data_IF_297453438668
#
_entry.id   IF_297453438668
#
_cell.length_a   1.000
_cell.length_b   1.000
_cell.length_c   1.000
_cell.angle_alpha   90.00
_cell.angle_beta   90.00
_cell.angle_gamma   90.00
#
_symmetry.space_group_name_H-M   'P 1'
#
loop_
_entity.id
_entity.type
_entity.pdbx_description
1 polymer ?
#
# COMPACT_ATOMS: atom_id res chain seq x y z
N UNK A 1 0.19 -6.80 33.41
CA UNK A 1 0.68 -6.94 32.04
C UNK A 1 0.65 -5.33 31.91
N UNK A 2 1.96 -4.73 31.74
CA UNK A 2 2.24 -3.40 31.09
C UNK A 2 2.24 -3.53 29.89
N UNK A 3 0.92 -2.67 29.39
CA UNK A 3 0.16 -2.52 28.43
C UNK A 3 1.51 -1.59 27.27
N UNK A 4 2.46 -2.29 26.58
CA UNK A 4 3.73 -1.94 25.89
C UNK A 4 3.28 -1.72 24.80
N UNK A 5 3.17 -0.52 24.32
CA UNK A 5 2.93 0.11 22.81
C UNK A 5 3.75 -0.85 21.80
N UNK A 6 3.04 -1.58 20.93
CA UNK A 6 3.95 -2.05 19.72
C UNK A 6 4.67 -1.28 18.88
N UNK A 7 5.82 -1.32 18.71
CA UNK A 7 6.83 -0.59 17.94
C UNK A 7 6.25 -1.23 16.48
N UNK A 8 6.02 -0.33 15.16
CA UNK A 8 5.29 -0.59 13.76
C UNK A 8 6.27 -0.02 13.45
N UNK A 9 7.01 -0.83 12.38
CA UNK A 9 8.35 -0.43 11.63
C UNK A 9 7.71 0.21 10.17
N UNK A 10 7.59 1.48 9.40
CA UNK A 10 7.33 1.80 8.35
C UNK A 10 8.04 2.11 7.33
N UNK A 11 8.34 1.49 6.25
CA UNK A 11 9.33 1.58 5.28
C UNK A 11 9.13 2.72 4.18
N UNK A 12 10.12 3.29 3.62
CA UNK A 12 9.70 4.06 2.80
C UNK A 12 10.60 4.77 1.97
N UNK A 13 10.85 5.21 0.65
CA UNK A 13 11.90 5.81 -0.12
C UNK A 13 13.05 6.85 1.29
N UNK A 14 14.13 6.72 0.73
CA UNK A 14 15.31 8.02 1.50
C UNK A 14 14.75 9.31 0.71
N UNK A 15 14.22 9.34 -0.22
CA UNK A 15 13.95 11.44 -0.17
C UNK A 15 12.26 10.56 -0.57
N UNK A 16 11.71 11.89 -0.57
CA UNK A 16 10.22 12.09 -0.55
C UNK A 16 9.65 10.93 0.43
N UNK A 17 8.37 10.86 0.23
CA UNK A 17 7.72 9.91 0.84
C UNK A 17 6.95 10.46 2.22
N UNK A 18 7.81 11.71 2.75
CA UNK A 18 7.42 12.12 3.96
C UNK A 18 5.65 11.80 4.61
N UNK A 19 5.11 12.83 3.44
CA UNK A 19 3.62 12.95 3.59
C UNK A 19 2.58 11.59 3.79
N UNK A 20 3.09 10.56 2.71
CA UNK A 20 2.37 9.23 3.01
C UNK A 20 2.97 8.16 4.61
N UNK A 21 4.29 8.70 4.68
CA UNK A 21 4.81 8.47 5.79
C UNK A 21 4.22 9.12 7.02
N UNK A 22 4.06 10.20 7.11
CA UNK A 22 3.33 10.97 8.16
C UNK A 22 2.03 10.59 8.30
N UNK A 23 1.02 10.22 7.29
CA UNK A 23 -0.08 9.66 7.47
C UNK A 23 -0.44 8.29 7.93
N UNK A 24 0.43 7.56 7.42
CA UNK A 24 0.39 6.07 7.76
C UNK A 24 1.25 6.29 9.46
N UNK A 25 2.13 6.78 9.66
CA UNK A 25 2.53 6.94 11.03
C UNK A 25 1.62 7.67 12.00
N UNK A 26 0.51 8.15 11.92
CA UNK A 26 -0.90 9.06 12.35
C UNK A 26 -1.36 8.06 12.22
N UNK A 27 -1.85 7.28 11.72
CA UNK A 27 -2.67 5.89 11.37
C UNK A 27 -2.30 5.16 12.45
N UNK A 28 -1.15 4.80 12.72
CA UNK A 28 -0.74 3.71 13.30
C UNK A 28 -0.79 4.02 15.27
N UNK A 29 -0.49 5.56 15.41
CA UNK A 29 -0.61 6.57 16.57
C UNK A 29 -2.37 6.13 16.94
N UNK A 30 -3.21 6.70 16.34
CA UNK A 30 -4.66 6.56 16.36
C UNK A 30 -5.09 5.04 16.61
N UNK A 31 -4.28 4.03 16.81
CA UNK A 31 -4.33 2.79 16.66
C UNK A 31 -3.80 2.26 17.85
N UNK A 32 -3.14 3.01 18.71
CA UNK A 32 -2.11 2.68 20.01
C UNK A 32 -0.69 2.26 19.60
N UNK A 33 -0.33 2.14 18.49
CA UNK A 33 0.75 2.07 18.44
C UNK A 33 2.08 2.93 17.87
N UNK A 34 3.27 2.67 18.18
CA UNK A 34 4.51 3.62 17.63
C UNK A 34 5.35 3.22 16.86
N UNK A 35 5.26 4.40 15.77
CA UNK A 35 5.61 4.07 14.31
C UNK A 35 6.80 4.29 14.47
N UNK A 36 7.95 3.74 13.52
CA UNK A 36 9.57 3.28 13.75
C UNK A 36 9.25 3.70 12.01
N UNK A 37 10.30 4.98 11.71
CA UNK A 37 10.40 4.67 9.90
C UNK A 37 11.93 3.92 10.02
N UNK A 38 11.59 3.26 8.59
CA UNK A 38 12.60 2.43 7.90
C UNK A 38 12.99 3.41 6.59
N UNK A 39 14.41 3.37 5.93
CA UNK A 39 14.71 3.86 4.76
C UNK A 39 15.96 3.51 4.00
N UNK A 40 16.69 3.36 3.68
CA UNK A 40 18.03 3.01 3.14
C UNK A 40 18.62 3.67 3.93
N UNK A 41 19.03 4.98 4.00
CA UNK A 41 19.52 5.60 5.04
C UNK A 41 19.49 5.80 6.52
N UNK A 42 18.53 5.30 7.28
CA UNK A 42 18.47 4.51 8.34
C UNK A 42 17.64 3.09 8.45
N UNK A 43 18.44 2.97 7.67
CA UNK A 43 17.96 0.63 8.21
C UNK A 43 17.82 0.76 9.73
N UNK A 44 16.51 -0.17 9.79
CA UNK A 44 16.34 -0.33 11.45
C UNK A 44 16.59 -2.21 11.30
N UNK A 45 16.90 -3.02 12.86
CA UNK A 45 16.79 -4.09 12.46
C UNK A 45 15.42 -4.69 12.58
N UNK A 46 15.33 -5.98 12.52
CA UNK A 46 13.61 -6.21 12.25
C UNK A 46 13.26 -6.39 14.36
N UNK A 47 14.32 -6.54 15.24
CA UNK A 47 14.04 -6.87 16.38
C UNK A 47 13.97 -5.70 17.17
N UNK A 48 13.43 -4.56 16.68
CA UNK A 48 13.07 -3.18 17.20
C UNK A 48 11.57 -3.17 16.52
N UNK A 49 11.22 -4.31 16.08
CA UNK A 49 10.02 -3.91 15.65
C UNK A 49 9.07 -5.01 15.86
N UNK A 50 7.42 -4.67 16.45
CA UNK A 50 6.59 -5.89 16.71
C UNK A 50 5.33 -6.09 15.29
N UNK A 51 5.59 -5.31 14.25
CA UNK A 51 4.51 -5.46 12.99
C UNK A 51 5.49 -4.76 12.21
N UNK A 52 5.35 -5.09 10.81
CA UNK A 52 5.72 -4.18 9.93
C UNK A 52 4.72 -3.34 8.43
N UNK A 53 4.79 -2.56 8.49
CA UNK A 53 4.34 -1.60 7.05
C UNK A 53 5.37 -1.64 5.90
N UNK A 54 5.04 -2.16 4.81
CA UNK A 54 5.83 -2.11 3.62
C UNK A 54 4.79 -0.77 2.91
N UNK A 55 5.65 0.65 2.50
CA UNK A 55 4.86 1.57 2.08
C UNK A 55 4.99 2.07 0.39
N UNK A 56 3.92 2.28 0.35
CA UNK A 56 3.64 2.97 -1.03
C UNK A 56 5.25 3.68 -1.02
N UNK A 57 5.02 3.72 -2.73
CA UNK A 57 6.12 4.60 -3.62
C UNK A 57 5.94 4.29 -4.82
N UNK A 58 7.27 4.21 -5.41
CA UNK A 58 8.14 3.58 -6.82
C UNK A 58 7.73 2.33 -7.30
N UNK A 59 7.69 1.86 -8.95
CA UNK A 59 7.38 0.69 -8.86
C UNK A 59 8.15 0.23 -8.45
N UNK A 60 7.85 -1.47 -8.53
CA UNK A 60 9.25 -2.53 -8.00
C UNK A 60 9.77 -3.00 -9.03
N UNK A 61 10.91 -2.80 -8.94
CA UNK A 61 12.20 -3.81 -10.15
C UNK A 61 11.55 -5.06 -10.79
N UNK A 62 11.30 -4.99 -12.41
CA UNK A 62 10.65 -6.12 -13.21
C UNK A 62 11.32 -7.07 -13.12
N UNK A 63 12.98 -6.93 -12.85
CA UNK A 63 13.53 -7.64 -12.95
C UNK A 63 13.26 -9.13 -11.29
N UNK A 64 12.93 -8.54 -10.56
CA UNK A 64 12.74 -9.35 -9.24
C UNK A 64 11.26 -10.38 -9.39
N UNK A 65 10.88 -9.78 -10.25
CA UNK A 65 9.62 -11.09 -11.56
C UNK A 65 9.48 -11.24 -12.56
N UNK A 66 10.92 -11.79 -13.22
CA UNK A 66 11.21 -11.73 -14.43
C UNK A 66 11.29 -11.02 -15.32
N UNK A 67 10.32 -10.13 -15.83
CA UNK A 67 9.82 -9.20 -16.71
C UNK A 67 11.30 -8.16 -17.24
N UNK A 68 11.21 -8.02 -18.09
CA UNK A 68 12.44 -6.66 -18.73
C UNK A 68 11.17 -5.45 -18.44
N UNK A 69 12.46 -4.37 -18.43
CA UNK A 69 10.96 -2.82 -18.11
C UNK A 69 10.84 -2.27 -19.42
N UNK A 70 9.27 -2.04 -19.01
CA UNK A 70 8.60 -1.44 -20.22
C UNK A 70 8.86 0.32 -20.46
N UNK A 71 9.50 0.43 -21.54
CA UNK A 71 9.55 2.05 -21.71
C UNK A 71 8.50 2.62 -21.80
N UNK A 72 7.63 3.37 -20.55
CA UNK A 72 6.54 4.01 -20.66
C UNK A 72 6.49 5.50 -21.06
N UNK A 73 5.07 5.34 -22.54
CA UNK A 73 5.65 6.65 -23.09
C UNK A 73 4.28 7.85 -21.81
N UNK A 74 4.92 8.76 -21.94
CA UNK A 74 3.85 9.65 -21.91
C UNK A 74 2.70 10.80 -21.78
N UNK A 75 1.45 9.60 -21.39
CA UNK A 75 0.23 10.28 -22.04
C UNK A 75 -0.28 11.85 -21.04
N UNK A 76 -1.25 12.44 -22.03
CA UNK A 76 -1.32 13.88 -22.17
C UNK A 76 -2.26 13.79 -20.43
N UNK A 77 -2.40 14.76 -19.94
CA UNK A 77 -3.10 14.81 -18.50
C UNK A 77 -4.48 15.39 -18.88
N UNK A 78 -5.59 14.28 -18.29
CA UNK A 78 -6.77 14.83 -18.13
C UNK A 78 -7.17 15.98 -17.64
N UNK A 79 -8.00 16.89 -18.05
CA UNK A 79 -8.81 18.18 -17.52
C UNK A 79 -9.81 17.83 -16.57
N UNK A 80 -9.36 18.86 -15.58
CA UNK A 80 -10.09 18.51 -13.63
C UNK A 80 -11.47 19.10 -14.30
N UNK A 81 -12.38 18.44 -13.37
CA UNK A 81 -13.54 19.21 -13.62
C UNK A 81 -13.90 20.33 -12.40
N UNK A 82 -14.46 21.39 -12.84
CA UNK A 82 -14.99 22.64 -11.38
C UNK A 82 -15.06 22.11 -10.06
N UNK A 83 -15.93 21.43 -9.72
CA UNK A 83 -16.09 20.85 -8.22
C UNK A 83 -14.48 19.79 -7.93
N UNK A 84 -13.94 19.36 -8.58
CA UNK A 84 -12.55 19.30 -8.25
C UNK A 84 -11.52 20.53 -7.94
N UNK A 85 -11.92 21.23 -8.33
CA UNK A 85 -10.98 22.77 -8.31
C UNK A 85 -11.51 22.92 -6.89
N UNK A 86 -12.86 23.40 -6.59
CA UNK A 86 -13.19 23.84 -5.30
C UNK A 86 -12.77 22.97 -3.82
N UNK A 87 -13.34 21.59 -4.00
CA UNK A 87 -11.92 20.99 -2.89
C UNK A 87 -11.16 20.73 -3.21
N UNK A 88 -10.50 20.65 -3.82
CA UNK A 88 -8.83 21.25 -3.95
C UNK A 88 -8.65 22.38 -3.12
N UNK A 89 -9.29 23.77 -3.21
CA UNK A 89 -9.10 24.90 -2.79
C UNK A 89 -9.30 24.53 -0.93
N UNK A 90 -10.01 23.90 -0.67
CA UNK A 90 -10.66 23.65 1.04
C UNK A 90 -9.73 22.28 1.46
N UNK A 91 -9.69 21.98 0.69
CA UNK A 91 -8.38 20.45 1.26
C UNK A 91 -6.71 20.79 0.62
N UNK A 92 -6.46 22.23 0.10
CA UNK A 92 -5.32 22.75 -0.58
C UNK A 92 -4.39 22.41 0.24
N UNK A 93 -4.00 22.62 1.61
CA UNK A 93 -2.68 22.83 2.40
C UNK A 93 -2.35 21.20 1.99
N UNK A 94 -3.38 20.22 2.06
CA UNK A 94 -3.33 18.55 2.48
C UNK A 94 -2.85 18.16 0.95
N UNK A 95 -3.64 18.90 -0.19
CA UNK A 95 -3.22 18.66 -1.56
C UNK A 95 -2.11 19.37 -1.63
N UNK A 96 -1.59 20.24 -1.59
CA UNK A 96 -0.04 20.93 -2.02
C UNK A 96 0.41 20.25 -0.98
N UNK A 97 0.48 20.05 0.05
CA UNK A 97 1.66 19.10 0.67
C UNK A 97 1.82 18.01 -0.18
N UNK A 98 0.87 17.01 -0.32
CA UNK A 98 1.03 15.74 -1.07
C UNK A 98 1.53 15.71 -1.81
N UNK A 99 1.35 17.04 -3.11
CA UNK A 99 1.95 17.07 -4.22
C UNK A 99 3.05 17.83 -4.61
N UNK A 100 3.49 18.61 -3.60
CA UNK A 100 5.04 18.90 -3.48
C UNK A 100 5.67 18.11 -3.12
N UNK A 101 5.42 17.03 -2.30
CA UNK A 101 6.41 15.66 -2.00
C UNK A 101 6.59 15.17 -2.90
N UNK A 102 5.53 14.73 -3.99
CA UNK A 102 4.97 13.91 -4.98
C UNK A 102 6.20 14.67 -6.29
N UNK A 103 6.61 15.68 -6.07
CA UNK A 103 7.68 16.28 -7.12
C UNK A 103 9.12 16.17 -6.97
N UNK A 104 9.56 15.56 -6.57
CA UNK A 104 10.62 15.13 -6.62
C UNK A 104 10.74 14.71 -7.86
N UNK A 105 12.63 14.24 -8.26
CA UNK A 105 12.88 13.87 -9.40
C UNK A 105 13.39 11.80 -9.20
N UNK A 106 11.60 11.28 -8.95
CA UNK A 106 12.00 10.04 -8.65
C UNK A 106 12.58 9.34 -9.84
N UNK A 107 13.91 8.37 -9.46
CA UNK A 107 13.93 7.09 -10.12
C UNK A 107 12.78 6.51 -10.51
N UNK A 108 12.12 6.05 -11.28
CA UNK A 108 11.28 5.18 -11.14
C UNK A 108 10.89 3.83 -10.16
N UNK A 109 12.20 3.59 -9.88
CA UNK A 109 12.39 2.01 -9.13
C UNK A 109 13.87 2.58 -8.41
N UNK A 110 13.67 2.00 -7.36
CA UNK A 110 14.60 2.07 -6.12
C UNK A 110 15.17 0.55 -5.59
N UNK A 111 16.00 0.70 -6.12
CA UNK A 111 16.97 -0.77 -5.74
C UNK A 111 17.26 -1.20 -4.63
N UNK A 112 17.48 0.00 -3.81
CA UNK A 112 18.08 -0.23 -2.50
C UNK A 112 16.91 -0.27 -1.64
N UNK A 113 16.29 0.27 -1.63
CA UNK A 113 14.82 0.27 -0.82
C UNK A 113 14.14 -1.27 -1.42
N UNK A 114 14.05 -1.71 -2.31
CA UNK A 114 13.49 -3.10 -2.45
C UNK A 114 14.57 -4.17 -1.96
N UNK A 115 16.26 -4.41 -2.15
CA UNK A 115 16.91 -4.96 -1.25
C UNK A 115 16.90 -5.31 0.77
N UNK A 116 16.30 -3.76 0.97
CA UNK A 116 15.99 -3.58 2.42
C UNK A 116 14.87 -4.23 2.26
N UNK A 117 13.61 -3.62 1.79
CA UNK A 117 12.16 -4.32 2.01
C UNK A 117 12.12 -5.77 1.73
N UNK A 118 12.53 -6.24 1.02
CA UNK A 118 12.56 -7.96 0.05
C UNK A 118 13.19 -8.58 1.71
N UNK A 119 14.47 -8.00 2.47
CA UNK A 119 15.00 -8.33 3.56
C UNK A 119 14.22 -8.42 4.98
N UNK A 120 14.06 -7.17 5.16
CA UNK A 120 12.64 -7.18 6.28
C UNK A 120 11.40 -8.23 6.63
N UNK A 121 11.07 -8.18 4.85
CA UNK A 121 9.85 -8.95 4.99
C UNK A 121 9.93 -10.72 5.07
N UNK A 122 11.29 -10.98 4.78
CA UNK A 122 11.73 -12.43 5.25
C UNK A 122 11.75 -12.53 6.20
N UNK A 123 12.29 -11.72 7.02
CA UNK A 123 12.78 -11.42 8.17
C UNK A 123 11.19 -11.34 9.21
N UNK A 124 10.75 -10.93 8.62
CA UNK A 124 9.29 -10.57 9.38
C UNK A 124 8.31 -11.64 9.38
N UNK A 125 8.67 -12.26 8.25
CA UNK A 125 7.88 -14.16 7.84
C UNK A 125 8.55 -14.95 8.78
N UNK A 126 9.92 -14.77 9.03
CA UNK A 126 10.35 -16.18 9.84
C UNK A 126 10.32 -16.04 11.05
N UNK A 127 9.85 -14.60 11.61
CA UNK A 127 9.62 -14.29 13.29
C UNK A 127 7.70 -14.50 13.16
N UNK A 128 7.01 -14.35 12.60
CA UNK A 128 5.74 -14.53 12.32
C UNK A 128 5.31 -13.15 12.71
N UNK A 129 5.96 -12.12 12.41
CA UNK A 129 5.58 -10.90 12.80
C UNK A 129 4.10 -10.55 11.59
N UNK A 130 3.02 -9.59 12.02
CA UNK A 130 2.22 -8.74 11.32
C UNK A 130 2.68 -8.14 10.30
N UNK A 131 2.15 -8.36 9.04
CA UNK A 131 2.76 -7.37 7.60
C UNK A 131 1.45 -6.39 7.56
N UNK A 132 1.73 -5.83 6.80
CA UNK A 132 0.66 -4.84 5.82
C UNK A 132 1.26 -4.23 4.48
N UNK A 133 0.74 -4.75 3.21
CA UNK A 133 1.82 -4.31 2.30
C UNK A 133 0.53 -2.74 1.59
N UNK A 134 1.10 -1.58 1.19
CA UNK A 134 0.25 -0.52 1.01
C UNK A 134 0.88 -0.22 -0.42
N UNK A 135 -0.04 -0.38 -1.35
CA UNK A 135 0.45 -0.03 -3.08
C UNK A 135 1.35 -0.76 -3.36
N UNK A 136 3.01 -0.20 -3.62
CA UNK A 136 3.78 -1.31 -3.58
C UNK A 136 4.36 -1.87 -3.13
N UNK A 137 4.11 -1.58 -1.52
CA UNK A 137 4.25 -2.66 -0.60
C UNK A 137 3.25 -4.12 -0.46
N UNK A 138 2.17 -4.04 -1.12
CA UNK A 138 1.11 -4.87 -1.72
C UNK A 138 1.94 -5.92 -2.70
N UNK A 139 2.58 -5.25 -3.77
CA UNK A 139 3.07 -5.42 -4.57
C UNK A 139 4.55 -6.31 -4.90
N UNK A 140 5.54 -5.92 -3.52
CA UNK A 140 6.18 -6.22 -3.69
C UNK A 140 6.24 -7.62 -2.18
N UNK A 141 5.11 -8.04 -1.74
CA UNK A 141 4.74 -8.94 -1.51
C UNK A 141 4.19 -9.89 -1.98
N UNK A 142 3.72 -9.85 -2.95
CA UNK A 142 3.79 -10.62 -4.06
C UNK A 142 4.31 -11.31 -5.00
N UNK A 143 5.76 -10.51 -4.76
CA UNK A 143 6.74 -10.62 -5.92
C UNK A 143 7.60 -11.58 -5.02
N UNK A 144 7.42 -11.30 -4.00
CA UNK A 144 8.14 -11.81 -2.52
C UNK A 144 7.70 -13.54 -2.91
N UNK A 145 6.87 -14.07 -2.61
CA UNK A 145 5.88 -15.21 -2.72
C UNK A 145 5.86 -15.83 -4.32
N UNK A 146 6.76 -14.82 -5.38
CA UNK A 146 6.86 -15.66 -6.61
C UNK A 146 5.62 -15.43 -7.47
N UNK A 147 4.57 -14.39 -7.30
CA UNK A 147 3.96 -13.90 -7.94
C UNK A 147 4.58 -12.53 -9.37
N UNK A 148 3.34 -12.60 -9.98
CA UNK A 148 4.11 -11.27 -10.92
C UNK A 148 3.00 -9.90 -10.96
N UNK A 149 3.74 -9.47 -11.75
CA UNK A 149 3.32 -7.48 -11.83
C UNK A 149 2.73 -7.15 -13.10
N UNK A 150 1.43 -6.85 -13.73
CA UNK A 150 1.10 -5.95 -14.72
C UNK A 150 2.10 -4.35 -14.18
N UNK A 151 3.65 -4.02 -15.39
CA UNK A 151 3.77 -3.27 -15.29
C UNK A 151 2.90 -1.37 -15.49
N UNK A 152 1.98 -2.35 -16.38
CA UNK A 152 0.84 -0.92 -16.63
C UNK A 152 -0.39 -1.14 -17.17
N UNK A 153 -1.25 -0.47 -16.03
CA UNK A 153 -2.59 -1.01 -16.23
C UNK A 153 -3.33 -0.40 -16.92
N UNK A 154 -2.84 1.03 -17.90
CA UNK A 154 -3.82 1.49 -18.94
C UNK A 154 -4.54 1.02 -19.59
N UNK A 155 -4.11 -0.02 -20.18
CA UNK A 155 -4.83 -0.92 -21.40
C UNK A 155 -6.41 -1.99 -20.98
N UNK A 156 -6.15 -1.95 -19.47
CA UNK A 156 -7.46 -2.54 -18.76
C UNK A 156 -8.33 -1.20 -18.64
N UNK A 157 -8.76 -0.07 -18.98
CA UNK A 157 -9.54 0.89 -19.28
C UNK A 157 -9.60 1.56 -20.59
N UNK A 158 -9.62 0.91 -21.18
CA UNK A 158 -10.05 1.16 -22.64
C UNK A 158 -11.60 2.00 -22.84
N UNK A 159 -12.80 1.72 -21.85
CA UNK A 159 -13.81 2.36 -22.09
C UNK A 159 -14.31 3.53 -21.10
N UNK A 160 -13.36 3.54 -19.94
CA UNK A 160 -13.39 4.64 -19.27
C UNK A 160 -12.02 5.15 -18.88
N UNK A 161 -12.04 6.28 -18.48
CA UNK A 161 -10.41 6.73 -17.86
C UNK A 161 -9.80 5.91 -16.82
N UNK A 162 -8.53 5.51 -16.40
CA UNK A 162 -7.81 5.44 -14.83
C UNK A 162 -8.54 6.31 -14.35
N UNK A 163 -8.89 5.98 -13.08
CA UNK A 163 -9.54 6.72 -11.80
C UNK A 163 -7.95 6.84 -11.08
N UNK A 164 -7.47 8.29 -11.34
CA UNK A 164 -6.06 8.60 -10.41
C UNK A 164 -6.23 9.44 -8.95
N UNK A 165 -6.76 9.15 -8.30
CA UNK A 165 -7.53 9.71 -7.01
C UNK A 165 -6.82 10.13 -5.82
N UNK A 166 -6.52 10.66 -4.91
CA UNK A 166 -6.90 10.68 -2.93
C UNK A 166 -7.88 10.17 -2.69
N UNK A 167 -9.21 10.81 -3.29
CA UNK A 167 -10.48 10.58 -3.22
C UNK A 167 -10.68 9.47 -3.08
N UNK A 168 -11.86 8.27 -2.42
CA UNK A 168 -12.42 7.36 -2.46
C UNK A 168 -13.62 7.26 -3.44
N UNK A 169 -12.71 7.13 -4.95
CA UNK A 169 -13.55 6.94 -6.38
C UNK A 169 -13.52 5.87 -7.00
N UNK A 170 -12.79 4.67 -6.92
CA UNK A 170 -12.44 3.34 -7.05
C UNK A 170 -13.51 2.37 -6.60
N UNK A 171 -14.67 1.98 -7.30
CA UNK A 171 -15.35 0.45 -6.78
C UNK A 171 -14.55 -0.47 -6.91
N UNK A 172 -14.80 -1.12 -5.73
CA UNK A 172 -14.15 -2.49 -5.09
C UNK A 172 -15.13 -3.83 -4.82
N UNK A 173 -14.98 -4.96 -4.87
CA UNK A 173 -15.57 -6.10 -4.62
C UNK A 173 -14.63 -6.89 -3.68
N UNK A 174 -15.15 -6.99 -2.09
CA UNK A 174 -14.67 -7.89 -1.32
C UNK A 174 -14.88 -9.37 -1.53
N UNK A 175 -14.10 -10.43 -1.78
CA UNK A 175 -14.50 -11.44 -1.21
C UNK A 175 -14.67 -12.04 -0.13
N UNK A 176 -15.86 -12.75 -0.04
CA UNK A 176 -16.79 -13.40 1.57
C UNK A 176 -15.34 -14.14 1.95
N UNK A 177 -15.52 -14.52 3.36
CA UNK A 177 -14.30 -15.16 3.74
C UNK A 177 -13.07 -14.91 4.18
N UNK A 178 -12.66 -13.43 3.36
CA UNK A 178 -11.21 -13.04 3.76
C UNK A 178 -11.08 -12.56 4.79
N UNK A 179 -9.67 -12.27 5.10
CA UNK A 179 -9.52 -11.00 6.49
C UNK A 179 -9.59 -10.19 6.42
N UNK A 180 -9.45 -9.48 5.04
CA UNK A 180 -10.08 -8.19 4.58
C UNK A 180 -11.56 -7.55 4.87
N UNK A 181 -12.66 -8.86 4.33
CA UNK A 181 -13.90 -8.85 4.77
C UNK A 181 -13.99 -8.77 6.05
N UNK A 182 -13.48 -9.26 7.21
CA UNK A 182 -14.03 -8.83 8.15
C UNK A 182 -13.62 -8.11 9.08
N UNK A 183 -12.40 -7.30 8.46
CA UNK A 183 -11.89 -5.77 8.83
C UNK A 183 -12.62 -4.98 8.06
N UNK A 184 -13.41 -4.70 7.06
CA UNK A 184 -13.63 -3.99 6.29
C UNK A 184 -15.79 -4.06 6.57
N UNK A 185 -15.62 -5.00 6.91
CA UNK A 185 -17.66 -5.22 7.30
C UNK A 185 -18.33 -4.75 6.35
N UNK A 186 -17.90 -5.16 5.06
CA UNK A 186 -18.47 -5.20 3.40
C UNK A 186 -18.30 -5.72 2.54
N UNK A 187 -18.96 -6.03 1.97
CA UNK A 187 -18.12 -6.66 0.19
C UNK A 187 -18.17 -5.42 -1.06
N UNK A 188 -18.58 -4.30 -0.45
CA UNK A 188 -18.11 -3.40 -1.61
C UNK A 188 -17.81 -2.07 -1.29
N UNK A 189 -16.78 -1.43 -1.44
CA UNK A 189 -16.66 0.04 -1.13
C UNK A 189 -16.27 0.77 -1.96
N UNK A 190 -16.08 1.82 -2.11
CA UNK A 190 -15.27 2.93 -2.34
C UNK A 190 -13.14 2.98 -1.71
N UNK A 191 -12.50 3.29 -2.56
CA UNK A 191 -10.96 3.44 -2.55
C UNK A 191 -10.51 4.47 -3.08
N UNK A 192 -9.70 4.90 -2.96
CA UNK A 192 -8.40 5.69 -3.64
C UNK A 192 -7.65 4.68 -4.86
N UNK A 193 -7.76 5.86 -5.39
CA UNK A 193 -5.97 4.70 -6.80
C UNK A 193 -5.43 5.87 -6.70
N UNK A 194 -3.60 5.38 -6.85
CA UNK A 194 -2.57 5.76 -7.47
C UNK A 194 -1.80 5.30 -7.59
N UNK A 195 -1.84 3.93 -8.80
CA UNK A 195 -1.22 3.18 -8.92
C UNK A 195 -1.25 2.73 -10.31
N UNK A 196 0.04 2.64 -11.18
CA UNK A 196 -0.13 2.33 -12.74
C UNK A 196 0.66 1.00 -12.79
N UNK A 197 1.07 0.22 -11.96
CA UNK A 197 1.05 -1.46 -11.50
C UNK A 197 0.04 -1.90 -10.92
N UNK A 198 -0.67 -3.61 -10.98
CA UNK A 198 -0.71 -4.20 -10.20
C UNK A 198 -0.62 -5.53 -10.25
N UNK A 199 -1.20 -6.57 -9.55
CA UNK A 199 -1.01 -7.79 -9.40
C UNK A 199 -1.52 -8.29 -10.82
N UNK A 200 -0.14 -9.44 -11.82
CA UNK A 200 -0.94 -9.67 -12.46
C UNK A 200 -1.34 -11.54 -11.69
N UNK A 201 -0.08 -12.25 -11.73
CA UNK A 201 -0.71 -13.73 -11.34
C UNK A 201 0.12 -13.52 -9.43
N UNK A 202 -1.38 -14.04 -8.72
CA UNK A 202 -0.41 -14.36 -7.17
C UNK A 202 0.18 -15.48 -7.13
N UNK A 203 1.12 -15.02 -5.58
CA UNK A 203 2.60 -15.77 -5.51
C UNK A 203 1.72 -17.11 -4.50
N UNK A 204 2.46 -17.79 -4.86
CA UNK A 204 2.17 -18.55 -3.85
C UNK A 204 1.92 -18.67 -2.30
N UNK A 205 0.85 -19.29 -2.19
CA UNK A 205 -0.50 -18.93 -0.63
C UNK A 205 -0.61 -17.56 -0.64
N UNK A 206 -0.68 -17.09 -1.97
CA UNK A 206 -1.57 -15.65 -1.87
C UNK A 206 -2.77 -15.90 -2.45
N UNK A 207 -3.50 -15.39 -1.70
CA UNK A 207 -4.98 -15.00 -2.09
C UNK A 207 -5.49 -14.41 -2.74
N UNK A 208 -6.33 -13.77 -3.71
CA UNK A 208 -6.88 -12.44 -4.25
C UNK A 208 -8.35 -12.12 -3.31
N UNK A 209 -7.83 -11.09 -1.92
CA UNK A 209 -8.84 -10.71 -1.25
C UNK A 209 -10.15 -9.65 -2.02
N UNK A 210 -9.53 -9.00 -2.97
CA UNK A 210 -10.56 -7.68 -3.55
C UNK A 210 -10.22 -7.24 -4.88
N UNK A 211 -11.24 -7.57 -5.83
CA UNK A 211 -11.24 -6.88 -7.13
C UNK A 211 -11.22 -5.29 -7.05
N UNK A 212 -11.33 -5.08 -8.53
CA UNK A 212 -11.66 -3.36 -8.95
C UNK A 212 -13.01 -3.88 -9.85
N UNK A 213 -14.58 -3.72 -9.51
CA UNK A 213 -15.72 -3.89 -9.86
C UNK A 213 -15.65 -3.84 -11.32
N UNK A 214 -15.01 -3.18 -12.22
CA UNK A 214 -15.35 -3.15 -13.52
C UNK A 214 -14.32 -4.00 -14.46
N UNK A 215 -13.15 -3.96 -13.78
CA UNK A 215 -11.56 -4.50 -14.49
C UNK A 215 -11.31 -5.58 -14.35
N UNK A 216 -11.57 -6.47 -13.07
CA UNK A 216 -11.34 -7.19 -11.86
C UNK A 216 -9.62 -7.16 -12.11
N UNK A 217 -9.17 -5.90 -11.91
CA UNK A 217 -7.70 -5.97 -11.55
C UNK A 217 -7.65 -5.99 -10.24
N UNK A 218 -7.16 -6.79 -9.81
CA UNK A 218 -6.55 -7.08 -7.89
C UNK A 218 -5.82 -6.00 -7.43
N UNK A 219 -7.23 -5.59 -5.97
CA UNK A 219 -7.21 -4.51 -5.22
C UNK A 219 -6.41 -4.94 -3.59
N UNK A 220 -6.61 -6.13 -3.37
CA UNK A 220 -6.23 -6.83 -2.15
C UNK A 220 -5.80 -7.86 -2.31
N UNK A 221 -4.89 -8.49 -1.45
CA UNK A 221 -4.42 -9.84 -1.23
C UNK A 221 -4.14 -10.29 -0.05
N UNK A 222 -4.08 -11.45 0.56
CA UNK A 222 -3.78 -11.71 1.71
C UNK A 222 -3.12 -12.83 2.01
N UNK A 223 -2.15 -13.67 2.76
CA UNK A 223 -1.37 -14.78 2.48
C UNK A 223 -2.23 -15.88 3.22
N UNK A 224 -2.45 -16.82 2.65
CA UNK A 224 -3.41 -18.07 3.78
C UNK A 224 -3.22 -18.88 5.13
N UNK A 225 -2.00 -18.50 4.98
CA UNK A 225 -1.41 -19.09 6.17
C UNK A 225 -0.82 -18.27 7.13
N UNK A 226 -0.26 -17.16 7.10
CA UNK A 226 -0.20 -16.21 8.07
C UNK A 226 -1.15 -15.08 8.56
N UNK A 227 -1.22 -15.30 10.47
CA UNK A 227 -2.36 -14.68 11.05
C UNK A 227 -2.82 -13.11 10.46
N UNK A 228 -1.71 -12.92 10.24
CA UNK A 228 -2.05 -11.16 9.93
C UNK A 228 -0.63 -10.55 8.44
N UNK A 229 -0.90 -11.11 7.40
CA UNK A 229 -0.21 -10.77 6.44
C UNK A 229 -0.98 -10.25 4.76
N UNK A 230 -1.62 -9.02 5.17
CA UNK A 230 -2.49 -8.29 4.11
C UNK A 230 -2.36 -7.28 3.25
N UNK A 231 -2.59 -7.45 2.16
CA UNK A 231 -1.81 -6.49 1.17
C UNK A 231 -3.08 -5.70 0.86
N UNK A 232 -2.68 -4.10 0.52
CA UNK A 232 -4.21 -3.16 -0.29
C UNK A 232 -3.25 -2.52 -1.36
N UNK A 233 -4.06 -1.78 -2.17
CA UNK A 233 -3.40 -1.55 -3.61
C UNK A 233 -3.90 -0.07 -3.64
N UNK A 234 -4.74 0.11 -2.58
CA UNK A 234 -4.91 1.95 -2.39
C UNK A 234 -4.18 2.23 -1.41
N UNK A 235 -4.24 3.19 -0.85
CA UNK A 235 -3.47 4.30 0.10
C UNK A 235 -4.58 4.32 1.33
N UNK A 236 -4.92 3.15 2.66
CA UNK A 236 -6.11 3.32 3.64
C UNK A 236 -5.55 4.63 4.23
N UNK A 237 -4.15 4.77 4.45
CA UNK A 237 -3.46 5.95 5.11
C UNK A 237 -4.40 7.76 4.58
N UNK A 238 -4.75 7.45 3.73
CA UNK A 238 -5.14 9.09 3.45
C UNK A 238 -6.88 8.81 3.79
N UNK A 239 -7.41 7.50 4.20
CA UNK A 239 -8.78 7.43 4.09
C UNK A 239 -9.39 7.85 5.86
N UNK A 240 -8.19 7.82 6.83
CA UNK A 240 -8.37 7.92 8.11
C UNK A 240 -9.63 8.33 8.77
N UNK A 241 -10.53 9.62 8.08
CA UNK A 241 -11.86 9.62 8.36
C UNK A 241 -12.60 8.24 8.02
N UNK A 242 -12.43 7.33 7.96
CA UNK A 242 -13.90 7.08 7.10
C UNK A 242 -12.93 5.06 8.31
N UNK A 243 -13.82 4.94 9.27
CA UNK A 243 -13.79 3.94 10.07
C UNK A 243 -13.06 2.94 9.79
N UNK A 244 -13.83 2.10 8.46
CA UNK A 244 -13.11 0.71 8.11
C UNK A 244 -12.11 0.72 7.76
N UNK A 245 -11.27 2.11 7.18
CA UNK A 245 -9.96 1.94 6.95
C UNK A 245 -8.93 2.16 7.62
N UNK A 246 -9.52 2.54 8.67
CA UNK A 246 -8.52 2.65 10.28
C UNK A 246 -8.77 1.19 10.84
N UNK A 247 -9.65 0.40 10.93
CA UNK A 247 -9.85 -0.93 11.04
C UNK A 247 -8.41 -1.86 10.75
N UNK A 248 -8.32 -1.61 9.70
CA UNK A 248 -6.97 -2.29 8.61
C UNK A 248 -5.52 -2.23 9.81
N UNK A 249 -5.61 -0.82 10.07
CA UNK A 249 -4.27 -0.20 10.87
C UNK A 249 -4.74 -0.92 12.42
N UNK A 250 -5.95 -0.90 12.83
CA UNK A 250 -6.30 -0.71 14.02
C UNK A 250 -5.75 -2.98 14.78
N UNK A 251 -6.31 -3.67 13.00
CA UNK A 251 -5.74 -4.68 13.49
C UNK A 251 -4.24 -5.30 13.65
N UNK A 252 -3.99 -4.79 12.42
CA UNK A 252 -2.17 -4.83 12.64
C UNK A 252 -1.53 -4.48 14.00
N UNK A 253 -1.61 -3.16 14.28
CA UNK A 253 -1.22 -3.01 16.13
C UNK A 253 -2.09 -4.10 16.92
N UNK A 254 -3.07 -4.50 16.80
CA UNK A 254 -3.50 -5.77 17.74
C UNK A 254 -2.91 -6.92 17.87
N UNK A 255 -2.36 -7.23 16.77
CA UNK A 255 -1.54 -8.68 16.17
C UNK A 255 -0.04 -8.34 16.39
N UNK A 256 0.75 -7.28 16.29
CA UNK A 256 1.55 -6.94 16.91
C UNK A 256 1.76 -6.73 18.29
N UNK A 257 0.57 -6.85 18.98
CA UNK A 257 0.69 -6.83 20.28
C UNK A 257 0.71 -8.40 20.58
N UNK A 258 0.28 -8.96 20.27
CA UNK A 258 0.28 -10.45 20.51
C UNK A 258 1.51 -11.70 20.51
N UNK A 259 2.52 -10.36 19.39
CA UNK A 259 4.02 -11.04 19.29
C UNK A 259 4.92 -10.61 20.44
#
# INVERSE_FOLDING_TARGET
>A
MYDREPVIGITGPTEGGTAAWIFTALSVILQGGKPLRINPDTPRSIDQIDGLILGGGADVEPMKYGQQRIVKAKLARDKRTVFEWILSILFFPIYWLARYFQHTKRSPIDLERDALEFKLLEQAIERGLPVLGICRGMQLMNVHFKGTLHQDIRGFYAEKAQVSSIFPKKRITIKDHTKLCELLQTDICNVNALHNQAIDEPGKGIEIACEELNTGITQAIEHTEYPFMIGVQWHPEYLIQIARQRNIFKQLVSAAREV
#
